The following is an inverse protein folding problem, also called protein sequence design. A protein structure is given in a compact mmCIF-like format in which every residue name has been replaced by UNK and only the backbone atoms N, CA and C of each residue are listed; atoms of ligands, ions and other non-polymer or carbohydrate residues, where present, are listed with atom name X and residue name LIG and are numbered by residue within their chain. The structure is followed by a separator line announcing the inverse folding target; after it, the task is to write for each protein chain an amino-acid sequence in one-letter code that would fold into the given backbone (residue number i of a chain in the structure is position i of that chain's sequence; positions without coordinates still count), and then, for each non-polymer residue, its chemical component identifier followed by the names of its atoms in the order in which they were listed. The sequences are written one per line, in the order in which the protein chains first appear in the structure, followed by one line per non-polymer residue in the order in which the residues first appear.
data_IF_049486555197
#
_entry.id   IF_049486555197
#
_cell.length_a   1.000
_cell.length_b   1.000
_cell.length_c   1.000
_cell.angle_alpha   90.00
_cell.angle_beta   90.00
_cell.angle_gamma   90.00
#
_symmetry.space_group_name_H-M   'P 1'
#
loop_
_entity.id
_entity.type
_entity.pdbx_description
1 polymer ?
#
# COMPACT_ATOMS: atom_id res chain seq x y z
N UNK A 1 3.76 -13.94 6.11
CA UNK A 1 3.50 -13.14 4.85
C UNK A 1 4.03 -12.63 3.71
N UNK A 2 4.41 -13.39 2.58
CA UNK A 2 5.75 -13.04 1.63
C UNK A 2 4.86 -12.25 0.36
N UNK A 3 5.48 -10.73 0.17
CA UNK A 3 5.10 -9.78 -1.13
C UNK A 3 6.02 -10.64 -2.19
N UNK A 4 5.36 -10.25 -2.87
CA UNK A 4 6.03 -11.28 -4.13
C UNK A 4 5.95 -10.27 -5.57
N UNK A 5 6.39 -10.01 -6.23
CA UNK A 5 6.33 -9.48 -7.90
C UNK A 5 5.96 -10.35 -8.49
N UNK A 6 4.95 -9.88 -10.07
CA UNK A 6 4.43 -10.52 -10.72
C UNK A 6 4.30 -10.07 -12.14
N UNK A 7 3.93 -10.47 -13.45
CA UNK A 7 3.50 -9.69 -14.25
C UNK A 7 2.40 -10.61 -14.75
N UNK A 8 1.28 -9.82 -15.06
CA UNK A 8 0.24 -10.03 -16.11
C UNK A 8 0.19 -10.59 -17.53
N UNK A 9 -0.73 -11.39 -18.10
CA UNK A 9 -0.61 -11.50 -19.48
C UNK A 9 -0.39 -10.70 -20.18
N UNK A 10 -0.78 -9.19 -19.64
CA UNK A 10 -0.53 -8.12 -20.33
C UNK A 10 0.47 -7.07 -20.02
N UNK A 11 1.74 -7.99 -19.25
CA UNK A 11 2.92 -7.25 -19.19
C UNK A 11 2.81 -6.38 -17.48
N UNK A 12 1.71 -5.96 -17.08
CA UNK A 12 1.99 -5.22 -15.87
C UNK A 12 2.63 -5.87 -14.79
N UNK A 13 3.20 -5.14 -13.82
CA UNK A 13 3.38 -5.41 -12.76
C UNK A 13 2.51 -5.44 -11.74
N UNK A 14 2.61 -6.33 -11.14
CA UNK A 14 1.22 -6.86 -10.17
C UNK A 14 2.19 -7.08 -8.77
N UNK A 15 1.69 -6.72 -7.51
CA UNK A 15 2.39 -7.19 -6.36
C UNK A 15 1.01 -7.81 -5.34
N UNK A 16 1.54 -9.47 -5.46
CA UNK A 16 0.95 -10.45 -5.08
C UNK A 16 1.26 -10.65 -3.82
N UNK A 17 0.26 -11.27 -2.96
CA UNK A 17 0.59 -11.76 -1.59
C UNK A 17 0.49 -12.77 -1.11
N UNK A 18 1.41 -13.55 -0.51
CA UNK A 18 0.80 -15.06 -0.31
C UNK A 18 0.64 -15.52 0.87
N UNK A 19 -0.40 -16.63 1.08
CA UNK A 19 -0.26 -17.24 2.54
C UNK A 19 1.04 -18.09 2.66
N UNK A 20 1.30 -19.11 3.71
CA UNK A 20 2.08 -19.79 4.27
C UNK A 20 1.91 -20.82 3.38
N UNK A 21 0.88 -21.30 2.65
CA UNK A 21 0.72 -22.06 2.13
C UNK A 21 0.96 -22.17 0.68
N UNK A 22 1.50 -20.66 0.28
CA UNK A 22 1.73 -19.98 -1.21
C UNK A 22 0.36 -19.84 -2.12
N UNK A 23 -0.30 -20.10 -1.38
CA UNK A 23 -2.01 -19.66 -2.35
C UNK A 23 -1.88 -18.03 -2.26
N UNK A 24 -2.27 -17.27 -3.17
CA UNK A 24 -2.67 -15.65 -3.38
C UNK A 24 -3.91 -15.54 -2.97
N UNK A 25 -3.47 -14.41 -1.46
CA UNK A 25 -4.38 -14.06 -0.89
C UNK A 25 -4.71 -12.73 -1.35
N UNK A 26 -4.00 -11.78 -1.94
CA UNK A 26 -4.14 -10.91 -2.50
C UNK A 26 -3.47 -10.39 -3.68
N UNK A 27 -3.71 -9.71 -4.55
CA UNK A 27 -3.05 -9.53 -6.11
C UNK A 27 -3.92 -8.10 -6.83
N UNK A 28 -2.69 -7.54 -6.76
CA UNK A 28 -2.97 -6.14 -6.64
C UNK A 28 -1.67 -5.30 -8.01
N UNK A 29 -2.50 -4.19 -8.65
CA UNK A 29 -1.16 -3.32 -9.50
C UNK A 29 -0.11 -3.01 -8.83
N UNK A 30 0.91 -2.55 -9.32
CA UNK A 30 2.10 -2.09 -8.84
C UNK A 30 1.88 -0.32 -8.56
N UNK A 31 1.53 0.18 -9.54
CA UNK A 31 1.15 1.17 -9.55
C UNK A 31 0.22 2.11 -8.50
N UNK A 32 -0.90 1.03 -7.96
CA UNK A 32 -1.76 1.60 -6.98
C UNK A 32 -1.15 1.04 -5.38
N UNK A 33 -0.72 0.01 -5.37
CA UNK A 33 -0.04 -0.46 -4.51
C UNK A 33 1.32 1.00 -3.81
N UNK A 34 2.15 1.19 -4.68
CA UNK A 34 3.21 2.37 -4.59
C UNK A 34 2.59 3.89 -4.52
N UNK A 35 1.59 3.80 -4.81
CA UNK A 35 0.75 5.17 -4.60
C UNK A 35 0.14 5.33 -3.60
N UNK A 36 -0.27 3.96 -3.30
CA UNK A 36 -0.73 3.93 -1.81
C UNK A 36 0.55 4.01 -0.88
N UNK A 37 1.56 3.66 -0.78
CA UNK A 37 2.97 3.79 -0.15
C UNK A 37 3.04 4.80 0.06
N UNK A 38 3.44 5.52 -1.12
CA UNK A 38 3.76 7.12 -1.14
C UNK A 38 2.78 8.41 -0.29
N UNK A 39 1.40 7.70 -0.27
CA UNK A 39 0.20 8.36 0.33
C UNK A 39 0.00 8.37 2.04
N UNK A 40 0.82 6.99 2.44
CA UNK A 40 1.00 6.90 3.79
C UNK A 40 1.73 7.83 4.62
N UNK A 41 1.25 9.04 5.51
CA UNK A 41 2.05 9.91 6.22
C UNK A 41 1.73 8.91 7.25
N UNK A 42 3.07 9.76 8.18
CA UNK A 42 3.29 9.25 9.50
C UNK A 42 2.85 9.35 10.37
N UNK A 43 2.24 8.55 11.60
CA UNK A 43 1.14 8.87 12.25
C UNK A 43 1.75 10.24 13.62
N UNK A 44 2.78 10.70 13.59
CA UNK A 44 3.23 12.23 13.69
C UNK A 44 2.74 12.91 12.92
N UNK A 45 2.72 13.15 11.32
CA UNK A 45 2.81 13.93 11.04
C UNK A 45 0.96 13.95 10.71
N UNK A 46 0.06 13.32 10.47
CA UNK A 46 -1.11 12.79 10.79
C UNK A 46 -1.57 13.70 12.23
N UNK A 47 -0.69 13.17 13.63
CA UNK A 47 -1.11 14.09 14.88
C UNK A 47 -1.40 15.53 15.13
N UNK A 48 0.02 15.58 14.01
CA UNK A 48 0.43 17.00 14.05
C UNK A 48 -0.64 17.83 13.30
N UNK A 49 -1.21 16.90 12.15
CA UNK A 49 -1.86 18.04 11.32
C UNK A 49 -3.16 18.06 11.83
N UNK A 50 -3.71 17.16 12.59
CA UNK A 50 -4.81 17.01 13.70
C UNK A 50 -5.27 18.33 14.26
N UNK A 51 -3.90 18.35 15.36
CA UNK A 51 -3.72 19.51 16.35
C UNK A 51 -3.58 20.78 15.52
N UNK A 52 -3.00 20.74 14.37
CA UNK A 52 -3.22 22.20 13.85
C UNK A 52 -4.42 22.06 13.05
N UNK A 53 -5.43 21.64 12.67
CA UNK A 53 -6.48 21.53 12.40
C UNK A 53 -7.78 22.20 13.57
N UNK A 54 -7.58 21.20 14.60
CA UNK A 54 -8.12 21.84 16.04
C UNK A 54 -7.90 23.25 16.25
N UNK A 55 -6.81 23.60 16.01
CA UNK A 55 -6.32 24.92 16.83
C UNK A 55 -6.54 26.14 16.11
N UNK A 56 -7.33 25.96 14.77
CA UNK A 56 -7.84 26.66 13.69
C UNK A 56 -9.26 26.94 13.75
N UNK A 57 -9.49 26.15 14.55
CA UNK A 57 -11.16 26.13 14.79
C UNK A 57 -11.20 26.75 16.43
#
# INVERSE_FOLDING_TARGET
MKRTTHRSVKGTKLYAIRDEKGRFVDIQTYKRAHAADMKRKSKAEIAAKAKKATKKK
#
